data_IF_874320726439
#
_entry.id   IF_874320726439
#
_cell.length_a   1.000
_cell.length_b   1.000
_cell.length_c   1.000
_cell.angle_alpha   90.00
_cell.angle_beta   90.00
_cell.angle_gamma   90.00
#
_symmetry.space_group_name_H-M   'P 1'
#
loop_
_entity.id
_entity.type
_entity.pdbx_description
1 polymer ?
#
# COMPACT_ATOMS: atom_id res chain seq x y z
N UNK A 1 -2.77 10.79 -2.37
CA UNK A 1 -0.92 10.95 -2.32
C UNK A 1 -0.40 11.74 -1.70
N UNK A 2 -0.89 13.39 -1.79
CA UNK A 2 -0.55 13.84 -1.04
C UNK A 2 -0.41 13.86 0.20
N UNK A 3 -1.39 13.24 0.91
CA UNK A 3 -1.76 12.69 2.21
C UNK A 3 -0.82 12.07 2.59
N UNK A 4 -0.22 11.26 1.59
CA UNK A 4 1.23 10.34 2.46
C UNK A 4 2.29 11.16 2.26
N UNK A 5 2.70 12.36 1.19
CA UNK A 5 3.75 13.44 0.85
C UNK A 5 3.92 14.14 2.49
N UNK A 6 2.60 14.63 2.93
CA UNK A 6 2.53 15.46 4.19
C UNK A 6 3.17 14.79 5.12
N UNK A 7 2.26 13.56 5.33
CA UNK A 7 2.13 13.25 6.72
C UNK A 7 2.70 11.46 6.94
N UNK A 8 3.15 11.42 6.13
CA UNK A 8 4.06 10.39 5.81
C UNK A 8 3.66 9.03 5.57
N UNK A 9 2.28 8.78 5.82
CA UNK A 9 1.04 7.23 5.82
C UNK A 9 -0.05 8.13 5.60
N UNK A 10 -0.90 7.02 4.50
CA UNK A 10 -2.57 7.01 4.73
C UNK A 10 -3.04 5.86 4.55
N UNK A 11 -4.09 5.88 4.43
CA UNK A 11 -5.12 4.71 4.66
C UNK A 11 -5.67 4.60 2.87
N UNK A 12 -4.97 3.79 2.25
CA UNK A 12 -5.76 3.82 0.56
C UNK A 12 -7.31 3.34 0.48
N UNK A 13 -7.33 2.21 1.60
CA UNK A 13 -9.29 1.58 1.37
C UNK A 13 -8.88 0.69 2.88
N UNK A 14 -9.84 0.10 2.94
CA UNK A 14 -10.44 -0.71 3.94
C UNK A 14 -11.42 -1.77 3.00
N UNK A 15 -10.71 -2.83 3.30
CA UNK A 15 -11.10 -4.15 2.77
C UNK A 15 -10.90 -5.37 3.57
N UNK A 16 -11.77 -6.33 2.69
CA UNK A 16 -11.79 -7.89 3.47
C UNK A 16 -10.38 -8.40 3.53
N UNK A 17 -9.85 -9.03 4.61
CA UNK A 17 -8.49 -9.50 4.93
C UNK A 17 -7.66 -10.03 4.04
N UNK A 18 -8.42 -11.48 2.88
CA UNK A 18 -7.70 -11.78 1.63
C UNK A 18 -7.43 -10.17 0.49
N UNK A 19 -8.98 -9.69 0.27
CA UNK A 19 -8.58 -8.69 -0.74
C UNK A 19 -7.24 -8.11 -0.43
N UNK A 20 -6.83 -7.11 1.18
CA UNK A 20 -6.35 -6.44 1.17
C UNK A 20 -4.87 -7.42 1.09
N UNK A 21 -4.50 -8.18 1.53
CA UNK A 21 -3.08 -9.08 1.67
C UNK A 21 -2.65 -9.02 -0.27
N UNK A 22 -3.84 -9.37 -0.90
CA UNK A 22 -3.74 -9.18 -2.29
C UNK A 22 -3.05 -8.17 -2.97
N UNK A 23 -3.90 -6.41 -2.92
CA UNK A 23 -3.58 -6.10 -3.01
C UNK A 23 -2.20 -5.25 -2.75
N UNK A 24 -1.67 -5.23 -1.41
CA UNK A 24 -0.08 -5.33 -0.78
C UNK A 24 0.24 -6.25 -1.54
N UNK A 25 0.12 -7.34 -1.74
CA UNK A 25 1.52 -7.65 -2.65
C UNK A 25 1.49 -7.24 -4.31
N UNK A 26 0.27 -6.53 -4.82
CA UNK A 26 0.54 -6.60 -6.06
C UNK A 26 1.39 -5.04 -6.36
N UNK A 27 0.94 -4.10 -5.38
CA UNK A 27 0.89 -2.64 -5.29
C UNK A 27 2.92 -2.98 -5.18
N UNK A 28 3.13 -3.52 -4.10
CA UNK A 28 4.56 -3.93 -3.76
C UNK A 28 6.01 -4.31 -4.55
N UNK A 29 4.85 -5.32 -5.16
CA UNK A 29 5.52 -6.05 -6.50
C UNK A 29 5.92 -5.14 -7.64
N UNK A 30 4.44 -4.00 -8.06
CA UNK A 30 4.50 -3.46 -9.16
C UNK A 30 5.91 -2.08 -8.52
N UNK A 31 5.80 -1.91 -7.24
CA UNK A 31 6.77 -0.78 -7.06
C UNK A 31 7.94 -1.52 -7.12
N UNK A 32 8.79 -2.93 -6.80
CA UNK A 32 10.08 -3.20 -7.44
C UNK A 32 10.19 -3.26 -8.53
N UNK A 33 9.40 -3.56 -9.41
CA UNK A 33 9.73 -3.95 -11.05
C UNK A 33 9.65 -2.36 -11.54
N UNK A 34 9.23 -1.48 -11.06
CA UNK A 34 9.53 -0.39 -11.19
C UNK A 34 10.80 0.60 -10.84
N UNK A 35 11.64 -0.21 -9.83
CA UNK A 35 12.95 0.48 -9.36
C UNK A 35 12.74 1.31 -8.08
N UNK A 36 11.37 1.33 -7.49
CA UNK A 36 10.69 2.28 -6.41
C UNK A 36 10.82 2.09 -5.36
N UNK A 37 11.39 2.40 -4.67
CA UNK A 37 11.47 1.96 -2.82
C UNK A 37 9.77 2.38 -1.92
N UNK A 38 8.89 2.22 -2.79
CA UNK A 38 7.68 2.39 -2.21
C UNK A 38 6.97 1.40 -1.63
N UNK A 39 6.45 1.18 -0.28
CA UNK A 39 6.11 0.68 0.69
C UNK A 39 4.68 0.56 0.86
N UNK A 40 3.61 -0.54 0.34
CA UNK A 40 2.12 -0.71 0.49
C UNK A 40 1.96 -1.97 1.89
N UNK A 41 1.23 -1.44 3.02
CA UNK A 41 1.39 -2.55 4.30
C UNK A 41 -1.11 -2.63 4.85
N UNK A 42 -0.94 -3.69 5.62
CA UNK A 42 -2.44 -3.72 6.07
C UNK A 42 -1.78 -3.44 7.37
N UNK A 43 -3.07 -3.15 7.97
CA UNK A 43 -2.97 -3.11 8.97
C UNK A 43 -4.67 -3.51 9.62
N UNK A 44 -5.06 -4.02 10.71
CA UNK A 44 -6.49 -4.08 11.45
C UNK A 44 -7.23 -2.89 11.65
N UNK A 45 -8.31 -2.91 10.99
CA UNK A 45 -8.99 -1.83 10.77
C UNK A 45 -9.64 -1.25 12.66
#
# INVERSE_FOLDING_TARGET
MLTVHYQGKAICGVFTAEVAETKVAMVNQYAKDNEHPLLCTLEQA
#
